data_IF_929612218208
#
_entry.id   IF_929612218208
#
_cell.length_a   1.000
_cell.length_b   1.000
_cell.length_c   1.000
_cell.angle_alpha   90.00
_cell.angle_beta   90.00
_cell.angle_gamma   90.00
#
_symmetry.space_group_name_H-M   'P 1'
#
loop_
_entity.id
_entity.type
_entity.pdbx_description
1 polymer ?
#
# COMPACT_ATOMS: atom_id res chain seq x y z
N UNK A 1 -16.69 1.51 12.41
CA UNK A 1 -15.69 1.02 11.98
C UNK A 1 -15.21 1.81 10.45
N UNK A 2 -15.04 2.91 10.73
CA UNK A 2 -14.65 4.44 9.61
C UNK A 2 -14.10 3.76 8.33
N UNK A 3 -12.84 2.72 8.39
CA UNK A 3 -12.31 2.68 6.81
C UNK A 3 -13.10 1.38 5.76
N UNK A 4 -13.81 0.50 6.62
CA UNK A 4 -14.83 -0.12 6.51
C UNK A 4 -16.18 0.99 5.36
N UNK A 5 -16.62 1.64 5.81
CA UNK A 5 -17.84 2.94 5.69
C UNK A 5 -16.96 3.33 4.53
N UNK A 6 -15.81 3.69 4.18
CA UNK A 6 -15.39 4.86 3.21
C UNK A 6 -15.09 3.76 2.16
N UNK A 7 -14.74 2.44 2.33
CA UNK A 7 -14.80 1.49 1.20
C UNK A 7 -15.98 1.44 0.35
N UNK A 8 -17.16 0.93 1.04
CA UNK A 8 -18.26 0.90 0.59
C UNK A 8 -18.89 2.19 0.29
N UNK A 9 -18.76 3.52 0.25
CA UNK A 9 -19.02 4.53 -0.06
C UNK A 9 -18.28 4.90 -1.05
N UNK A 10 -17.13 4.56 -1.54
CA UNK A 10 -16.20 5.00 -3.03
C UNK A 10 -16.76 3.58 -4.28
N UNK A 11 -17.01 2.77 -3.01
CA UNK A 11 -17.73 1.43 -4.25
C UNK A 11 -18.90 2.06 -4.36
N UNK A 12 -20.08 2.50 -3.89
CA UNK A 12 -21.24 3.18 -4.71
C UNK A 12 -21.17 4.29 -5.25
N UNK A 13 -20.49 4.96 -4.95
CA UNK A 13 -20.02 6.17 -6.00
C UNK A 13 -19.32 5.68 -7.30
N UNK A 14 -18.26 4.51 -6.96
CA UNK A 14 -18.16 4.25 -8.78
C UNK A 14 -19.08 3.57 -9.52
N UNK A 15 -20.09 2.88 -9.18
CA UNK A 15 -21.21 2.28 -9.33
C UNK A 15 -22.02 3.56 -10.09
N UNK A 16 -21.94 4.36 -9.15
CA UNK A 16 -23.06 5.61 -9.95
C UNK A 16 -22.51 6.53 -11.15
N UNK A 17 -21.10 6.39 -10.82
CA UNK A 17 -20.51 7.24 -12.20
C UNK A 17 -20.84 6.51 -13.28
N UNK A 18 -21.43 7.34 -14.23
CA UNK A 18 -21.72 7.35 -15.49
C UNK A 18 -20.18 6.28 -16.29
N UNK A 19 -19.15 6.77 -16.32
CA UNK A 19 -18.19 6.21 -16.97
C UNK A 19 -17.80 4.89 -16.57
N UNK A 20 -17.91 4.36 -14.89
CA UNK A 20 -17.84 3.15 -14.65
C UNK A 20 -18.97 2.30 -14.78
N UNK A 21 -19.59 2.77 -14.31
CA UNK A 21 -20.94 1.93 -14.35
C UNK A 21 -21.37 0.92 -15.24
N UNK A 22 -21.06 0.99 -16.59
CA UNK A 22 -21.07 0.28 -17.83
C UNK A 22 -19.99 -0.93 -17.39
N UNK A 23 -18.96 -1.01 -16.86
CA UNK A 23 -17.87 -1.65 -16.80
C UNK A 23 -18.17 -2.58 -15.80
N UNK A 24 -18.91 -2.20 -14.61
CA UNK A 24 -19.14 -3.09 -13.58
C UNK A 24 -20.31 -4.14 -13.44
N UNK A 25 -20.87 -5.35 -13.76
CA UNK A 25 -21.71 -6.10 -14.17
C UNK A 25 -22.71 -5.92 -12.61
N UNK A 26 -22.21 -6.14 -11.37
CA UNK A 26 -22.52 -6.30 -10.23
C UNK A 26 -22.53 -5.22 -9.44
N UNK A 27 -23.11 -5.51 -7.67
CA UNK A 27 -23.21 -4.70 -6.97
C UNK A 27 -21.46 -4.89 -6.30
N UNK A 28 -20.57 -4.25 -6.42
CA UNK A 28 -18.99 -4.12 -5.36
C UNK A 28 -19.91 -5.32 -4.32
N UNK A 29 -19.05 -6.46 -3.63
CA UNK A 29 -18.94 -7.05 -2.73
C UNK A 29 -17.55 -6.86 -1.34
N UNK A 30 -18.01 -5.54 -0.29
CA UNK A 30 -16.74 -5.55 0.81
C UNK A 30 -17.29 -6.91 1.68
N UNK A 31 -16.12 -7.79 1.59
CA UNK A 31 -16.58 -8.77 2.07
C UNK A 31 -15.61 -8.78 3.73
N UNK A 32 -14.81 -7.40 3.86
CA UNK A 32 -14.22 -7.12 5.53
C UNK A 32 -13.01 -7.53 5.26
N UNK A 33 -12.79 -7.68 6.67
CA UNK A 33 -11.09 -8.09 7.32
C UNK A 33 -10.80 -9.34 6.73
N UNK A 34 -9.70 -9.60 5.76
CA UNK A 34 -9.45 -10.88 5.16
C UNK A 34 -8.19 -11.29 6.32
N UNK A 35 -7.35 -10.75 6.33
CA UNK A 35 -6.21 -11.17 7.25
C UNK A 35 -5.90 -10.09 7.82
N UNK A 36 -4.87 -10.24 9.57
CA UNK A 36 -4.13 -9.45 10.21
C UNK A 36 -2.77 -9.81 9.84
N UNK A 37 -2.50 -8.94 9.00
CA UNK A 37 -1.18 -9.78 8.64
C UNK A 37 -0.29 -8.72 9.86
N UNK A 38 1.47 -9.18 9.30
CA UNK A 38 2.85 -8.18 10.66
C UNK A 38 2.67 -7.03 9.73
N UNK A 39 2.16 -6.61 8.58
CA UNK A 39 2.59 -5.62 8.06
C UNK A 39 1.01 -4.40 8.08
N UNK A 40 -0.30 -5.05 8.56
CA UNK A 40 -1.70 -4.09 8.49
C UNK A 40 -2.78 -5.58 8.54
N UNK A 41 -3.63 -4.62 8.22
CA UNK A 41 -5.10 -5.55 8.10
C UNK A 41 -5.42 -5.53 6.61
N UNK A 42 -5.96 -6.72 5.96
CA UNK A 42 -6.22 -6.74 4.86
C UNK A 42 -7.42 -6.56 4.89
N UNK A 43 -8.15 -5.88 3.83
CA UNK A 43 -9.67 -5.61 3.34
C UNK A 43 -9.61 -6.44 1.90
N UNK A 44 -10.68 -7.43 2.00
CA UNK A 44 -10.95 -8.21 0.72
C UNK A 44 -12.22 -7.43 0.16
N UNK A 45 -12.48 -6.89 -1.17
CA UNK A 45 -13.24 -6.40 -1.97
C UNK A 45 -13.52 -7.16 -3.56
N UNK A 46 -14.44 -7.64 -3.82
CA UNK A 46 -14.69 -8.01 -5.07
C UNK A 46 -16.10 -7.07 -5.81
N UNK A 47 -15.02 -7.18 -6.87
CA UNK A 47 -16.00 -6.11 -8.35
C UNK A 47 -16.28 -7.51 -9.77
N UNK A 48 -17.24 -7.45 -9.65
CA UNK A 48 -17.54 -8.25 -10.93
C UNK A 48 -17.27 -7.18 -12.30
N UNK A 49 -16.42 -7.30 -13.35
CA UNK A 49 -16.45 -6.24 -14.51
C UNK A 49 -16.69 -6.89 -15.53
N UNK A 50 -16.77 -5.51 -16.73
CA UNK A 50 -16.77 -6.79 -17.96
C UNK A 50 -15.47 -7.14 -18.62
N UNK A 51 -15.24 -8.28 -19.80
CA UNK A 51 -13.95 -8.80 -20.11
C UNK A 51 -13.21 -7.33 -20.60
N UNK A 52 -11.99 -7.95 -19.78
CA UNK A 52 -10.60 -7.11 -20.08
C UNK A 52 -10.91 -5.57 -19.12
N UNK A 53 -11.73 -5.33 -18.73
CA UNK A 53 -12.17 -3.95 -17.70
C UNK A 53 -11.28 -4.12 -16.45
N UNK A 54 -11.23 -5.34 -16.09
CA UNK A 54 -10.49 -6.09 -14.62
C UNK A 54 -9.20 -4.44 -14.03
N UNK A 55 -8.56 -4.12 -14.67
CA UNK A 55 -7.68 -3.86 -14.97
C UNK A 55 -7.82 -2.01 -14.31
N UNK A 56 -8.57 -1.59 -15.23
CA UNK A 56 -9.17 -0.29 -15.41
C UNK A 56 -9.80 -0.28 -14.07
N UNK A 57 -10.93 -0.87 -13.93
CA UNK A 57 -11.97 -0.61 -12.71
C UNK A 57 -10.66 -0.53 -11.51
N UNK A 58 -10.13 -1.72 -11.52
CA UNK A 58 -9.40 -1.79 -9.89
C UNK A 58 -8.41 -0.69 -9.86
N UNK A 59 -7.78 -0.17 -10.99
CA UNK A 59 -6.99 1.37 -10.76
C UNK A 59 -7.77 2.34 -10.65
N UNK A 60 -9.02 2.67 -11.22
CA UNK A 60 -9.66 4.02 -10.45
C UNK A 60 -10.05 3.53 -9.15
N UNK A 61 -10.78 2.38 -8.61
CA UNK A 61 -10.96 1.88 -7.46
C UNK A 61 -9.88 2.25 -6.29
N UNK A 62 -8.70 1.68 -6.71
CA UNK A 62 -7.69 1.93 -5.92
C UNK A 62 -7.45 3.84 -5.39
N UNK A 63 -7.16 4.43 -6.80
CA UNK A 63 -7.12 5.52 -6.87
C UNK A 63 -8.58 6.64 -5.99
N UNK A 64 -9.46 6.27 -6.19
CA UNK A 64 -10.71 6.70 -5.50
C UNK A 64 -10.32 6.23 -3.84
N UNK A 65 -10.17 5.22 -3.10
CA UNK A 65 -9.27 4.49 -2.14
C UNK A 65 -8.70 5.45 -1.46
N UNK A 66 -7.59 5.45 -2.26
CA UNK A 66 -6.61 6.53 -2.15
C UNK A 66 -6.63 8.03 -1.39
N UNK A 67 -7.56 8.38 -2.75
CA UNK A 67 -7.77 9.64 -1.89
C UNK A 67 -8.54 10.32 -0.73
N UNK A 68 -9.59 9.27 -0.78
CA UNK A 68 -10.99 9.10 0.12
C UNK A 68 -9.69 9.15 1.44
N UNK A 69 -8.79 8.06 1.73
CA UNK A 69 -8.13 7.96 2.83
C UNK A 69 -7.27 8.99 3.59
N UNK A 70 -6.57 9.36 2.49
CA UNK A 70 -5.47 10.64 2.56
C UNK A 70 -6.40 11.76 3.02
N UNK A 71 -7.79 12.10 2.71
CA UNK A 71 -8.58 13.11 3.49
C UNK A 71 -9.18 12.47 4.77
N UNK A 72 -9.48 11.22 4.52
CA UNK A 72 -9.96 10.96 6.34
C UNK A 72 -9.13 10.73 7.08
N UNK A 73 -7.74 11.23 6.99
CA UNK A 73 -6.27 10.79 7.52
C UNK A 73 -6.17 9.22 7.77
N UNK A 74 -6.43 8.29 7.46
CA UNK A 74 -6.46 6.99 7.41
C UNK A 74 -4.74 6.58 6.55
N UNK A 75 -4.19 6.12 7.43
CA UNK A 75 -2.43 6.25 6.83
C UNK A 75 -3.26 4.51 5.98
N UNK A 76 -2.15 4.34 4.59
CA UNK A 76 -1.86 3.12 4.24
C UNK A 76 -0.43 2.35 4.19
N UNK A 77 -0.53 1.42 5.14
CA UNK A 77 1.47 1.37 5.36
C UNK A 77 1.73 0.86 4.24
N UNK A 78 3.19 1.57 3.94
CA UNK A 78 3.70 0.75 3.06
C UNK A 78 4.84 0.11 3.54
N UNK A 79 5.01 -0.60 2.82
CA UNK A 79 6.56 -1.79 2.77
C UNK A 79 7.50 -1.21 3.64
N UNK A 80 8.01 -0.99 5.12
CA UNK A 80 9.26 -0.73 5.09
C UNK A 80 10.09 -1.76 5.65
N UNK A 81 11.36 -1.39 5.20
CA UNK A 81 12.80 -2.57 5.80
C UNK A 81 13.66 -1.74 6.43
N UNK A 82 14.05 -2.34 7.48
CA UNK A 82 14.85 -1.50 8.21
C UNK A 82 16.91 -2.52 7.63
N UNK A 83 17.35 -1.46 7.10
CA UNK A 83 19.09 -2.33 7.03
C UNK A 83 20.13 -2.29 7.94
N UNK A 84 20.36 -3.04 8.57
CA UNK A 84 21.13 -3.15 9.54
C UNK A 84 22.46 -3.26 8.49
N UNK A 85 23.31 -2.23 8.45
CA UNK A 85 24.92 -1.82 8.24
C UNK A 85 25.29 -2.46 9.02
N UNK A 86 26.67 -3.82 9.50
CA UNK A 86 27.49 -4.31 9.88
C UNK A 86 28.97 -3.65 9.73
N UNK A 87 28.69 -2.70 9.83
CA UNK A 87 30.30 -1.81 9.51
C UNK A 87 31.68 -2.16 10.49
N UNK A 88 31.92 -3.67 10.14
CA UNK A 88 33.09 -3.73 11.01
C UNK A 88 34.74 -3.57 9.70
N UNK A 89 34.80 -2.38 10.44
CA UNK A 89 36.03 -2.11 9.99
C UNK A 89 37.65 -3.10 10.10
N UNK A 90 38.24 -3.26 9.09
CA UNK A 90 39.42 -4.00 9.20
C UNK A 90 40.20 -2.95 10.47
N UNK A 91 40.55 -3.97 11.54
CA UNK A 91 41.57 -3.17 12.40
C UNK A 91 42.89 -3.21 11.40
N UNK A 92 43.23 -3.45 10.42
CA UNK A 92 44.37 -3.08 9.84
C UNK A 92 44.75 -1.51 9.40
N UNK A 93 43.86 -0.75 9.47
CA UNK A 93 43.92 0.76 9.27
C UNK A 93 44.45 1.55 10.29
N UNK A 94 44.81 1.07 11.49
CA UNK A 94 44.90 1.56 12.67
C UNK A 94 46.07 1.68 13.27
N UNK A 95 47.20 0.96 12.61
CA UNK A 95 48.40 0.59 12.54
C UNK A 95 49.21 0.67 11.19
N UNK A 96 49.42 1.68 10.82
CA UNK A 96 50.16 2.77 9.94
C UNK A 96 50.68 3.95 10.03
N UNK A 97 51.24 4.58 11.43
CA UNK A 97 51.06 5.92 11.51
C UNK A 97 52.25 6.35 12.61
N UNK A 98 53.00 5.26 13.05
CA UNK A 98 54.35 5.97 13.32
C UNK A 98 55.57 4.77 13.16
N UNK A 99 56.17 5.99 12.39
CA UNK A 99 57.64 5.14 11.77
C UNK A 99 58.49 6.45 11.16
N UNK A 100 58.40 7.36 12.20
CA UNK A 100 58.91 8.14 11.77
C UNK A 100 59.74 9.50 12.96
N UNK A 101 60.80 9.46 14.26
CA UNK A 101 60.99 10.16 14.44
C UNK A 101 62.47 9.36 14.90
N UNK A 102 63.72 10.15 14.85
CA UNK A 102 65.07 9.67 14.74
C UNK A 102 65.55 10.22 15.88
N UNK A 103 66.85 9.76 16.47
CA UNK A 103 67.25 9.58 18.15
C UNK A 103 68.11 9.20 18.37
#
# INVERSE_FOLDING_TARGET
NQALELINQVAREMIADQNWREQILDQPQVLGVDDFGSRGITIRVWIKTQPLKQWDVAREFRRRLKVTFDQAGIPIPLPQQEVWFNNTLPMESLVNGQGDRKG
#
